data_IF_742903777441
#
_entry.id   IF_742903777441
#
_cell.length_a   1.000
_cell.length_b   1.000
_cell.length_c   1.000
_cell.angle_alpha   90.00
_cell.angle_beta   90.00
_cell.angle_gamma   90.00
#
_symmetry.space_group_name_H-M   'P 1'
#
loop_
_entity.id
_entity.type
_entity.pdbx_description
1 polymer ?
#
# COMPACT_ATOMS: atom_id res chain seq x y z
N UNK A 1 0.67 0.60 12.18
CA UNK A 1 -0.40 1.78 12.44
C UNK A 1 -0.21 1.65 13.98
N UNK A 2 0.19 1.27 14.71
CA UNK A 2 -0.02 1.19 16.55
C UNK A 2 1.26 2.01 16.62
N UNK A 3 2.26 2.02 16.18
CA UNK A 3 3.50 2.75 16.78
C UNK A 3 3.06 4.77 16.86
N UNK A 4 3.17 4.56 15.18
CA UNK A 4 2.95 6.28 14.87
C UNK A 4 1.74 6.85 15.67
N UNK A 5 0.62 6.48 16.28
CA UNK A 5 -0.84 7.24 16.83
C UNK A 5 -0.18 7.29 17.89
N UNK A 6 0.89 6.80 18.36
CA UNK A 6 0.75 6.99 20.24
C UNK A 6 1.74 7.73 20.84
N UNK A 7 1.70 8.89 20.08
CA UNK A 7 2.87 9.98 20.37
C UNK A 7 2.87 11.39 19.66
N UNK A 8 2.24 12.47 20.00
CA UNK A 8 2.17 13.80 20.21
C UNK A 8 1.08 14.69 20.22
N UNK A 9 1.09 15.49 20.69
CA UNK A 9 -0.56 16.63 20.80
C UNK A 9 -1.30 17.10 19.41
N UNK A 10 -1.55 16.49 18.24
CA UNK A 10 -2.06 16.88 17.32
C UNK A 10 -3.24 15.74 16.95
N UNK A 11 -3.64 17.01 15.97
CA UNK A 11 -5.47 16.02 15.34
C UNK A 11 -4.67 14.75 14.74
N UNK A 12 -5.60 13.85 15.42
CA UNK A 12 -5.37 12.66 14.92
C UNK A 12 -5.74 12.19 13.23
N UNK A 13 -6.38 13.13 12.75
CA UNK A 13 -6.40 12.98 11.29
C UNK A 13 -4.70 13.68 10.41
N UNK A 14 -4.57 14.67 11.30
CA UNK A 14 -2.89 15.04 10.63
C UNK A 14 -2.20 13.90 11.56
N UNK A 15 -2.23 13.33 12.14
CA UNK A 15 -0.88 12.38 12.38
C UNK A 15 -1.25 10.94 11.44
N UNK A 16 -2.72 10.83 11.05
CA UNK A 16 -3.00 9.62 10.17
C UNK A 16 -2.36 10.43 8.58
N UNK A 17 -2.36 11.67 8.17
CA UNK A 17 -2.63 12.02 7.20
C UNK A 17 -1.12 11.78 6.70
N UNK A 18 -0.27 12.70 8.06
CA UNK A 18 1.64 12.44 7.81
C UNK A 18 2.02 11.12 7.64
N UNK A 19 1.30 10.14 8.74
CA UNK A 19 1.86 8.92 8.02
C UNK A 19 1.36 8.57 6.77
N UNK A 20 0.40 8.49 5.91
CA UNK A 20 0.19 7.96 4.74
C UNK A 20 1.06 8.60 3.83
N UNK A 21 1.09 9.95 4.06
CA UNK A 21 2.34 11.02 3.12
C UNK A 21 3.57 10.32 3.19
N UNK A 22 4.51 9.26 3.81
CA UNK A 22 5.06 8.97 4.51
C UNK A 22 5.39 7.61 3.94
N UNK A 23 4.29 7.01 3.77
CA UNK A 23 4.43 5.59 3.30
C UNK A 23 4.00 5.94 1.74
N UNK A 24 3.36 7.11 1.18
CA UNK A 24 3.73 7.04 0.16
C UNK A 24 5.03 7.58 -0.88
N UNK A 25 5.84 8.08 -0.09
CA UNK A 25 7.28 8.51 -0.06
C UNK A 25 8.08 7.64 0.16
N UNK A 26 7.88 6.84 1.02
CA UNK A 26 8.96 5.21 1.40
C UNK A 26 8.27 4.53 -0.05
N UNK A 27 7.14 4.62 -0.75
CA UNK A 27 6.99 3.79 -1.65
C UNK A 27 7.74 3.83 -2.96
N UNK A 28 7.91 5.49 -2.96
CA UNK A 28 8.73 6.01 -4.59
C UNK A 28 9.82 4.91 -4.90
N UNK A 29 10.73 4.72 -3.90
CA UNK A 29 12.02 4.54 -4.03
C UNK A 29 11.78 2.89 -4.64
N UNK A 30 10.83 2.17 -3.87
CA UNK A 30 10.51 0.93 -3.81
C UNK A 30 10.10 0.42 -4.93
N UNK A 31 9.27 0.94 -5.63
CA UNK A 31 8.67 1.27 -7.21
C UNK A 31 9.80 1.44 -8.30
N UNK A 32 10.84 2.30 -7.94
CA UNK A 32 11.93 2.84 -8.86
C UNK A 32 13.09 1.20 -9.08
N UNK A 33 13.42 0.82 -7.57
CA UNK A 33 13.59 -0.59 -7.35
C UNK A 33 12.93 -1.35 -7.98
N UNK A 34 11.81 -2.04 -8.08
CA UNK A 34 11.40 -2.93 -8.74
C UNK A 34 11.33 -2.72 -10.16
N UNK A 35 11.87 -1.64 -10.90
CA UNK A 35 11.64 -1.54 -12.17
C UNK A 35 12.89 -1.73 -12.71
N UNK A 36 14.46 -1.47 -11.74
CA UNK A 36 15.54 -1.96 -12.12
C UNK A 36 15.28 -3.36 -11.90
N UNK A 37 15.39 -4.08 -11.09
CA UNK A 37 14.86 -5.71 -10.99
C UNK A 37 14.15 -6.31 -11.84
N UNK A 38 12.88 -5.75 -11.85
CA UNK A 38 12.11 -6.10 -13.27
C UNK A 38 13.12 -6.16 -14.53
N UNK A 39 13.95 -5.18 -14.87
CA UNK A 39 14.54 -4.98 -16.23
C UNK A 39 15.87 -6.31 -16.38
N UNK A 40 16.34 -6.49 -14.84
CA UNK A 40 17.85 -6.88 -14.82
C UNK A 40 17.41 -8.86 -14.72
N UNK A 41 15.98 -8.32 -13.97
CA UNK A 41 15.47 -10.38 -14.05
C UNK A 41 14.65 -10.51 -15.81
N UNK A 42 14.50 -9.93 -16.70
CA UNK A 42 14.32 -10.03 -17.72
C UNK A 42 12.61 -9.97 -17.85
N UNK A 43 12.20 -9.11 -17.41
CA UNK A 43 10.45 -8.77 -17.32
C UNK A 43 10.18 -7.87 -18.54
N UNK A 44 8.83 -8.38 -19.70
CA UNK A 44 8.27 -7.11 -20.52
C UNK A 44 8.74 -5.36 -20.30
N UNK A 45 8.78 -5.00 -21.12
CA UNK A 45 9.22 -3.58 -20.57
C UNK A 45 7.82 -2.92 -20.12
N UNK A 46 6.72 -3.39 -20.72
CA UNK A 46 5.55 -2.78 -20.05
C UNK A 46 5.81 -2.91 -18.46
N UNK A 47 5.58 -3.82 -17.81
CA UNK A 47 5.80 -4.10 -16.48
C UNK A 47 6.89 -2.86 -15.87
N UNK A 48 8.05 -2.80 -16.57
CA UNK A 48 9.11 -1.87 -16.21
C UNK A 48 8.78 -0.49 -16.54
N UNK A 49 7.89 -0.34 -17.15
CA UNK A 49 7.16 1.46 -17.31
C UNK A 49 5.97 1.19 -16.48
N UNK A 50 5.31 0.41 -16.34
CA UNK A 50 4.27 0.62 -15.01
C UNK A 50 4.61 0.73 -13.93
N UNK A 51 5.80 0.39 -13.56
CA UNK A 51 6.49 0.68 -11.87
C UNK A 51 7.09 1.88 -12.00
N UNK A 52 8.03 2.26 -12.98
CA UNK A 52 7.99 3.36 -12.84
C UNK A 52 7.16 4.72 -13.15
N UNK A 53 5.62 4.41 -13.30
CA UNK A 53 4.63 5.17 -13.70
C UNK A 53 4.04 5.13 -12.01
N UNK A 54 4.34 3.70 -11.35
CA UNK A 54 3.97 3.99 -9.85
C UNK A 54 4.38 5.08 -9.15
N UNK A 55 5.92 4.96 -9.29
CA UNK A 55 6.61 5.99 -8.44
C UNK A 55 6.70 7.41 -8.46
N UNK A 56 6.05 7.75 -10.01
CA UNK A 56 5.96 9.03 -10.19
C UNK A 56 4.33 9.16 -9.69
N UNK A 57 3.38 8.21 -9.38
CA UNK A 57 1.96 8.58 -9.22
C UNK A 57 1.99 8.60 -7.53
N UNK A 58 2.77 8.10 -6.65
CA UNK A 58 3.70 7.90 -5.60
C UNK A 58 4.15 9.90 -5.48
N UNK A 59 4.59 9.98 -6.14
CA UNK A 59 5.53 11.01 -5.84
C UNK A 59 4.19 12.40 -5.55
N UNK A 60 3.06 12.00 -6.48
CA UNK A 60 1.97 13.11 -6.56
C UNK A 60 0.97 12.74 -5.31
N UNK A 61 1.06 11.70 -4.87
CA UNK A 61 -0.12 11.06 -3.49
C UNK A 61 0.75 11.31 -2.63
N UNK A 62 2.29 11.04 -2.12
CA UNK A 62 2.99 12.16 -1.13
C UNK A 62 2.45 13.92 -0.60
N UNK A 63 2.34 13.93 -1.57
CA UNK A 63 2.29 15.52 -1.67
C UNK A 63 1.16 16.19 -1.41
N UNK A 64 -0.54 15.10 -1.80
CA UNK A 64 -1.53 15.67 -1.74
C UNK A 64 -1.92 15.06 0.02
N UNK A 65 -1.23 13.83 0.45
CA UNK A 65 -1.39 13.36 1.80
C UNK A 65 -0.60 14.64 2.69
N UNK A 66 0.24 14.65 2.08
CA UNK A 66 1.34 15.73 3.07
C UNK A 66 0.34 17.16 3.39
N UNK A 67 -0.68 17.82 1.90
CA UNK A 67 -0.75 19.28 2.27
C UNK A 67 -2.45 18.58 3.20
N UNK A 68 -2.95 17.56 2.69
CA UNK A 68 -4.16 16.95 4.11
C UNK A 68 -3.46 17.07 5.26
N UNK A 69 -2.27 16.42 5.37
CA UNK A 69 -1.85 17.02 7.21
C UNK A 69 -1.39 17.79 7.47
N UNK A 70 -0.99 18.56 6.93
CA UNK A 70 -0.61 20.31 7.15
C UNK A 70 -1.91 20.96 7.14
N UNK A 71 -2.88 20.76 6.82
CA UNK A 71 -4.42 21.16 7.10
C UNK A 71 -4.90 20.62 8.11
N UNK A 72 -4.26 19.72 9.00
CA UNK A 72 -4.68 19.36 10.01
C UNK A 72 -3.76 19.61 11.58
N UNK A 73 -2.74 20.33 10.93
CA UNK A 73 -1.44 20.78 11.70
C UNK A 73 -0.37 19.59 11.85
N UNK A 74 -0.30 18.85 11.04
CA UNK A 74 0.87 17.81 11.11
C UNK A 74 1.49 17.87 9.89
N UNK A 75 3.11 17.88 10.36
CA UNK A 75 3.98 17.60 9.40
C UNK A 75 3.94 16.05 8.85
N UNK A 76 4.97 15.65 7.71
CA UNK A 76 5.48 14.22 7.24
C UNK A 76 6.41 14.11 7.67
N UNK A 77 7.13 13.33 8.26
CA UNK A 77 8.69 13.10 8.86
C UNK A 77 9.22 12.85 7.90
N UNK A 78 10.60 13.12 7.95
CA UNK A 78 11.95 12.99 6.96
C UNK A 78 11.61 11.15 6.55
N UNK A 79 11.98 11.04 4.81
CA UNK A 79 11.95 9.61 4.54
C UNK A 79 13.51 8.84 4.79
N UNK A 80 13.96 8.26 5.43
CA UNK A 80 15.22 7.62 6.49
C UNK A 80 15.05 6.32 5.66
N UNK A 81 15.41 5.71 4.20
CA UNK A 81 15.22 4.46 3.81
C UNK A 81 16.89 3.91 3.72
N UNK A 82 17.01 2.86 3.63
CA UNK A 82 18.22 2.31 3.21
C UNK A 82 18.57 2.16 1.86
N UNK A 83 19.84 2.47 1.45
CA UNK A 83 19.52 2.12 0.33
C UNK A 83 19.80 0.86 -0.37
N UNK A 84 18.97 0.77 -1.62
CA UNK A 84 18.80 -0.36 -2.04
C UNK A 84 19.30 -0.90 -2.86
N UNK A 85 19.31 -2.78 -2.42
CA UNK A 85 20.82 -3.54 -3.21
C UNK A 85 19.55 -4.22 -3.93
N UNK A 86 20.26 -4.85 -5.41
CA UNK A 86 19.72 -5.79 -6.45
C UNK A 86 19.53 -7.02 -5.42
N UNK A 87 18.44 -7.83 -5.55
CA UNK A 87 17.67 -8.98 -5.22
C UNK A 87 18.00 -10.13 -5.99
N UNK A 88 17.73 -10.87 -5.52
CA UNK A 88 17.71 -12.38 -6.56
C UNK A 88 16.10 -12.45 -7.26
N UNK A 89 15.45 -12.74 -8.24
CA UNK A 89 14.32 -12.89 -8.63
C UNK A 89 13.38 -13.46 -7.49
N UNK A 90 13.65 -14.56 -6.62
CA UNK A 90 12.60 -14.64 -5.23
C UNK A 90 12.66 -14.08 -4.26
N UNK A 91 13.85 -13.51 -4.04
CA UNK A 91 13.63 -12.12 -2.77
C UNK A 91 12.62 -11.53 -3.33
N UNK A 92 13.10 -10.81 -4.79
CA UNK A 92 12.00 -9.97 -5.19
C UNK A 92 10.79 -10.00 -5.25
N UNK A 93 10.40 -11.38 -5.82
CA UNK A 93 8.71 -11.55 -5.60
C UNK A 93 8.54 -12.39 -4.23
N UNK A 94 9.13 -12.61 -3.35
CA UNK A 94 8.75 -12.98 -1.93
C UNK A 94 8.29 -11.60 -1.48
N UNK A 95 9.12 -10.20 -1.57
CA UNK A 95 8.26 -8.90 -1.23
C UNK A 95 7.04 -8.82 -2.11
N UNK A 96 7.51 -9.05 -3.34
CA UNK A 96 6.12 -8.77 -4.30
C UNK A 96 4.62 -9.33 -3.61
N UNK A 97 5.01 -10.46 -3.57
CA UNK A 97 3.82 -11.09 -2.72
C UNK A 97 3.38 -10.80 -1.14
N UNK A 98 3.90 -10.04 -1.01
CA UNK A 98 3.71 -9.91 0.69
C UNK A 98 3.49 -8.28 0.64
N UNK A 99 4.07 -7.40 0.00
CA UNK A 99 3.52 -5.95 0.46
C UNK A 99 2.88 -5.82 -1.37
N UNK A 100 2.79 -5.97 -2.47
CA UNK A 100 2.29 -5.56 -3.65
C UNK A 100 1.11 -6.57 -3.46
N UNK A 101 0.86 -7.80 -3.39
CA UNK A 101 -0.36 -8.77 -4.26
C UNK A 101 -1.26 -8.96 -2.59
N UNK A 102 -0.35 -8.81 -1.26
CA UNK A 102 -1.69 -8.20 0.20
C UNK A 102 -1.97 -7.25 0.58
N UNK A 103 -0.53 -6.74 1.16
CA UNK A 103 -0.64 -5.09 1.63
C UNK A 103 -1.35 -3.66 0.27
N UNK A 104 -0.93 -3.86 -0.65
CA UNK A 104 -0.86 -2.90 -1.91
C UNK A 104 -2.67 -2.87 -1.84
N UNK A 105 -2.54 -4.13 -2.23
CA UNK A 105 -4.26 -4.19 -2.80
C UNK A 105 -5.16 -4.19 -1.47
N UNK A 106 -4.75 -4.45 -0.35
CA UNK A 106 -5.99 -4.27 0.87
C UNK A 106 -5.99 -2.75 0.81
N UNK A 107 -4.70 -1.75 0.67
CA UNK A 107 -4.75 -0.27 0.72
C UNK A 107 -5.62 0.41 -0.58
N UNK A 108 -5.30 -0.09 -2.06
CA UNK A 108 -6.41 -0.07 -2.82
C UNK A 108 -7.90 0.02 -2.45
N UNK A 109 -8.54 -0.98 -1.42
CA UNK A 109 -9.94 -1.82 -1.22
C UNK A 109 -10.04 -0.24 0.20
N UNK A 110 -8.95 0.17 0.90
CA UNK A 110 -9.13 1.29 1.95
C UNK A 110 -9.35 2.70 1.38
N UNK A 111 -8.54 2.71 0.28
CA UNK A 111 -8.01 3.89 -0.98
C UNK A 111 -9.68 4.24 -1.29
N UNK A 112 -10.00 3.23 -2.07
CA UNK A 112 -11.66 3.21 -2.90
C UNK A 112 -12.69 3.02 -1.81
N UNK A 113 -12.74 2.56 -0.17
CA UNK A 113 -13.57 2.74 0.55
C UNK A 113 -13.63 4.43 0.97
N UNK A 114 -12.39 5.02 1.43
CA UNK A 114 -12.24 6.60 1.64
C UNK A 114 -13.14 7.13 0.76
N UNK A 115 -12.42 6.95 -0.19
CA UNK A 115 -13.07 7.73 -1.41
C UNK A 115 -14.57 7.97 -1.48
N UNK A 116 -15.50 7.42 -0.80
CA UNK A 116 -16.66 7.18 -1.16
C UNK A 116 -17.35 7.63 0.62
N UNK A 117 -16.65 7.38 1.30
CA UNK A 117 -16.81 7.26 2.82
C UNK A 117 -16.70 8.29 3.74
N UNK A 118 -15.69 9.08 2.97
CA UNK A 118 -14.98 10.27 3.95
C UNK A 118 -15.85 11.32 4.41
N UNK A 119 -16.28 11.92 5.52
CA UNK A 119 -17.35 13.17 5.42
C UNK A 119 -17.00 14.14 4.72
N UNK A 120 -15.30 15.04 5.22
CA UNK A 120 -14.57 15.50 4.67
C UNK A 120 -14.15 15.61 3.27
N UNK A 121 -15.00 16.48 2.65
CA UNK A 121 -15.13 16.76 1.12
C UNK A 121 -13.61 16.90 0.08
N UNK A 122 -12.66 17.49 0.71
CA UNK A 122 -11.46 17.74 0.21
C UNK A 122 -10.75 16.26 0.54
N UNK A 123 -10.83 15.81 1.63
CA UNK A 123 -10.29 14.10 1.59
C UNK A 123 -10.85 13.17 0.75
N UNK A 124 -12.19 13.58 0.75
CA UNK A 124 -12.98 12.34 -0.34
C UNK A 124 -12.36 12.83 -1.68
N UNK A 125 -12.43 13.81 -2.08
CA UNK A 125 -11.79 14.25 -3.35
C UNK A 125 -10.72 13.79 -3.67
N UNK A 126 -9.37 14.14 -2.74
CA UNK A 126 -8.06 13.56 -3.11
C UNK A 126 -8.04 12.31 -2.95
N UNK A 127 -8.72 11.43 -2.07
CA UNK A 127 -8.49 9.82 -2.24
C UNK A 127 -9.38 9.36 -3.62
N UNK A 128 -10.53 9.84 -4.53
CA UNK A 128 -10.91 9.26 -5.10
C UNK A 128 -10.36 9.34 -6.52
N UNK A 129 -9.10 10.42 -6.67
CA UNK A 129 -7.58 10.40 -7.45
C UNK A 129 -6.90 9.02 -7.12
N UNK A 130 -6.29 9.22 -6.44
CA UNK A 130 -5.09 8.32 -5.57
C UNK A 130 -6.06 6.87 -5.50
N UNK A 131 -7.55 6.41 -4.76
CA UNK A 131 -7.65 5.21 -5.23
C UNK A 131 -8.17 4.59 -6.52
N UNK A 132 -7.68 5.44 -8.06
CA UNK A 132 -7.69 4.67 -9.07
C UNK A 132 -6.24 4.57 -9.52
N UNK A 133 -5.24 5.26 -8.55
CA UNK A 133 -3.74 5.20 -9.27
C UNK A 133 -3.39 3.84 -8.01
N UNK A 134 -3.89 3.58 -7.07
CA UNK A 134 -3.71 2.56 -5.86
C UNK A 134 -4.16 0.87 -6.65
N UNK A 135 -5.46 0.85 -7.47
CA UNK A 135 -6.12 -0.14 -8.23
C UNK A 135 -4.67 -0.57 -9.08
N UNK A 136 -4.43 0.30 -9.89
CA UNK A 136 -3.14 0.51 -11.25
C UNK A 136 -1.72 -0.02 -10.30
N UNK A 137 -1.28 0.09 -9.26
CA UNK A 137 -0.43 -0.09 -8.25
C UNK A 137 -0.56 -2.07 -7.99
N UNK A 138 -2.21 -2.47 -7.58
CA UNK A 138 -2.51 -3.43 -7.55
C UNK A 138 -2.29 -4.58 -8.30
N UNK A 139 -2.82 -3.79 -9.70
CA UNK A 139 -2.90 -4.71 -10.50
C UNK A 139 -1.04 -5.18 -11.05
N UNK A 140 -0.53 -4.09 -10.73
CA UNK A 140 0.74 -4.01 -11.20
C UNK A 140 1.49 -5.21 -10.70
N UNK A 141 1.31 -5.42 -9.07
CA UNK A 141 1.80 -6.19 -8.49
C UNK A 141 1.49 -8.33 -8.42
N UNK A 142 0.49 -8.10 -9.30
CA UNK A 142 -0.34 -9.29 -9.42
C UNK A 142 0.22 -9.74 -11.13
N UNK A 143 0.40 -8.72 -11.84
CA UNK A 143 1.09 -8.72 -13.17
C UNK A 143 2.55 -9.28 -12.82
N UNK A 144 3.00 -8.87 -12.06
CA UNK A 144 4.71 -9.02 -12.10
C UNK A 144 4.49 -10.58 -11.05
N UNK A 145 3.79 -10.92 -10.50
CA UNK A 145 3.42 -12.39 -9.77
C UNK A 145 3.27 -12.95 -10.63
N UNK A 146 2.68 -13.14 -11.52
CA UNK A 146 1.86 -13.84 -12.87
C UNK A 146 2.90 -14.04 -13.98
N UNK A 147 3.50 -13.18 -14.29
CA UNK A 147 5.09 -12.91 -14.99
C UNK A 147 5.90 -14.12 -14.63
N UNK A 148 6.54 -14.04 -12.74
CA UNK A 148 7.50 -14.40 -12.20
C UNK A 148 6.92 -16.09 -12.09
N UNK A 149 5.86 -16.33 -11.92
CA UNK A 149 5.84 -17.88 -11.68
C UNK A 149 5.93 -18.91 -12.94
N UNK A 150 6.29 -19.03 -13.95
CA UNK A 150 7.05 -19.28 -15.17
C UNK A 150 8.62 -19.61 -15.07
N UNK A 151 8.97 -18.64 -14.13
CA UNK A 151 10.72 -18.41 -13.80
C UNK A 151 11.08 -19.46 -13.12
N UNK A 152 10.11 -19.57 -12.03
CA UNK A 152 10.09 -20.45 -10.75
C UNK A 152 10.08 -21.57 -10.23
N UNK A 153 10.89 -22.06 -9.46
CA UNK A 153 10.89 -23.92 -9.51
C UNK A 153 9.71 -24.64 -8.57
N UNK A 154 9.10 -25.49 -8.80
CA UNK A 154 8.05 -25.56 -7.39
C UNK A 154 8.06 -25.23 -6.15
N UNK A 155 9.15 -25.58 -5.48
CA UNK A 155 9.55 -25.40 -4.10
C UNK A 155 9.90 -23.41 -3.51
N UNK A 156 9.83 -23.17 -4.93
CA UNK A 156 9.89 -21.49 -4.58
C UNK A 156 8.63 -20.89 -5.07
N UNK A 157 7.80 -21.60 -5.76
CA UNK A 157 6.35 -21.37 -6.02
C UNK A 157 5.48 -21.97 -4.31
N UNK A 158 5.88 -22.59 -3.88
CA UNK A 158 5.49 -23.04 -2.81
C UNK A 158 5.66 -22.10 -1.61
N UNK A 159 7.11 -21.28 -1.38
CA UNK A 159 7.20 -20.44 -0.56
C UNK A 159 6.30 -19.29 -0.84
N UNK A 160 6.31 -18.82 -2.00
CA UNK A 160 5.84 -17.61 -2.67
C UNK A 160 3.63 -17.67 -2.15
N UNK A 161 3.62 -18.91 -2.08
CA UNK A 161 1.93 -19.23 -1.13
C UNK A 161 2.35 -19.01 -0.16
N UNK A 162 3.30 -19.87 0.71
CA UNK A 162 3.18 -19.34 1.97
C UNK A 162 3.43 -18.04 2.45
N UNK A 163 4.20 -17.83 2.25
CA UNK A 163 4.42 -16.07 2.01
C UNK A 163 3.25 -15.39 2.12
N UNK A 164 1.92 -15.70 1.00
CA UNK A 164 0.91 -14.52 1.04
C UNK A 164 0.38 -15.27 1.93
N UNK A 165 -0.23 -16.02 2.06
CA UNK A 165 -0.93 -16.93 3.62
C UNK A 165 -0.61 -16.34 4.73
N UNK A 166 0.52 -16.24 5.19
CA UNK A 166 1.49 -15.69 6.25
C UNK A 166 0.87 -14.03 6.24
N UNK A 167 1.28 -13.51 4.77
CA UNK A 167 0.59 -12.24 4.92
C UNK A 167 -0.59 -11.79 5.65
N UNK A 168 -1.40 -12.45 5.04
CA UNK A 168 -2.81 -12.27 4.95
C UNK A 168 -3.46 -12.64 6.40
N UNK A 169 -2.66 -13.91 6.96
CA UNK A 169 -3.04 -13.99 8.58
C UNK A 169 -2.79 -12.85 9.29
N UNK A 170 -1.38 -12.25 9.09
CA UNK A 170 -1.18 -11.13 10.07
C UNK A 170 -2.06 -9.93 9.70
N UNK A 171 -2.46 -9.45 8.19
CA UNK A 171 -3.16 -8.61 8.31
C UNK A 171 -4.85 -8.77 9.04
N UNK A 172 -5.57 -10.21 8.73
CA UNK A 172 -6.22 -10.17 9.57
C UNK A 172 -6.34 -10.05 10.82
N UNK A 173 -5.09 -10.41 11.63
CA UNK A 173 -4.79 -10.27 12.49
C UNK A 173 -4.89 -8.37 13.00
N UNK A 174 -4.22 -8.05 12.51
CA UNK A 174 -4.54 -6.63 12.38
C UNK A 174 -5.65 -5.91 12.27
N UNK A 175 -6.49 -6.19 11.29
CA UNK A 175 -8.08 -5.65 11.18
C UNK A 175 -8.66 -6.01 12.28
N UNK A 176 -8.49 -7.13 12.95
CA UNK A 176 -9.27 -7.88 14.40
C UNK A 176 -9.14 -6.71 15.36
N UNK A 177 -7.69 -6.72 15.75
CA UNK A 177 -6.90 -5.77 16.77
C UNK A 177 -7.04 -4.39 16.41
N UNK A 178 -7.86 -3.68 15.25
CA UNK A 178 -8.11 -1.89 14.80
C UNK A 178 -9.18 -1.57 15.72
N UNK A 179 -8.47 -0.19 15.95
CA UNK A 179 -9.37 0.64 17.19
C UNK A 179 -9.35 1.53 16.48
N UNK A 180 -10.20 2.84 16.06
CA UNK A 180 -9.72 3.34 15.26
C UNK A 180 -10.47 4.60 16.19
N UNK A 181 -10.30 6.13 16.60
CA UNK A 181 -11.34 6.72 17.18
C UNK A 181 -12.50 7.66 15.96
N UNK A 182 -13.55 7.86 16.55
CA UNK A 182 -14.41 7.65 15.34
C UNK A 182 -14.60 9.08 14.42
N UNK A 183 -13.89 10.05 14.96
CA UNK A 183 -13.14 11.25 13.98
C UNK A 183 -12.66 10.70 12.74
N UNK A 184 -11.48 9.72 12.43
CA UNK A 184 -10.94 9.29 11.59
C UNK A 184 -12.01 8.38 10.94
N UNK A 185 -12.76 7.78 11.33
CA UNK A 185 -13.76 7.06 10.60
C UNK A 185 -14.67 8.06 10.09
N UNK A 186 -15.15 8.73 10.45
CA UNK A 186 -15.97 9.97 9.82
C UNK A 186 -15.44 10.89 8.74
N UNK A 187 -14.37 11.31 9.53
CA UNK A 187 -14.19 12.64 8.59
C UNK A 187 -12.97 12.18 7.22
N UNK A 188 -11.68 10.86 8.20
CA UNK A 188 -11.04 10.58 7.13
C UNK A 188 -11.75 8.98 6.60
N UNK A 189 -13.05 8.92 6.84
CA UNK A 189 -13.48 7.65 5.72
C UNK A 189 -12.83 6.47 6.24
N UNK A 190 -12.39 6.27 7.07
CA UNK A 190 -11.44 5.11 7.41
C UNK A 190 -12.60 3.89 7.94
N UNK A 191 -12.38 2.85 7.28
CA UNK A 191 -13.02 1.90 7.76
C UNK A 191 -13.72 1.43 9.32
N UNK A 192 -14.52 1.01 9.78
CA UNK A 192 -14.52 1.07 10.97
C UNK A 192 -14.00 -0.80 11.11
N UNK A 193 -13.76 -1.24 11.64
CA UNK A 193 -13.21 -2.56 12.34
C UNK A 193 -14.48 -3.98 11.39
N UNK A 194 -15.66 -3.88 11.74
CA UNK A 194 -16.48 -4.52 11.08
C UNK A 194 -16.40 -4.06 9.15
N UNK A 195 -16.73 -2.94 8.80
CA UNK A 195 -16.03 -2.51 6.75
C UNK A 195 -14.56 -2.96 7.15
N UNK A 196 -13.77 -3.17 7.61
CA UNK A 196 -12.45 -3.60 7.19
C UNK A 196 -12.56 -4.93 6.84
N UNK A 197 -12.93 -5.79 8.47
CA UNK A 197 -13.30 -7.26 8.28
C UNK A 197 -13.98 -7.63 6.33
N UNK A 198 -15.14 -6.46 6.37
CA UNK A 198 -15.62 -7.03 5.06
C UNK A 198 -14.83 -7.02 3.85
N UNK A 199 -14.16 -5.57 4.10
CA UNK A 199 -12.92 -5.50 3.01
C UNK A 199 -11.77 -6.53 2.82
N UNK A 200 -11.63 -6.84 3.49
CA UNK A 200 -10.51 -8.13 4.13
C UNK A 200 -10.99 -9.47 3.50
N UNK A 201 -12.31 -9.73 4.02
CA UNK A 201 -13.09 -10.87 3.00
C UNK A 201 -12.74 -11.10 1.50
N UNK A 202 -13.40 -9.67 1.14
CA UNK A 202 -13.03 -9.66 -0.53
C UNK A 202 -11.65 -9.58 -1.44
N UNK A 203 -10.52 -9.36 -0.50
CA UNK A 203 -8.89 -9.72 -0.84
C UNK A 203 -8.90 -11.17 -0.37
N UNK A 204 -9.12 -11.41 0.73
CA UNK A 204 -9.00 -12.99 1.18
C UNK A 204 -9.76 -13.86 -0.23
N UNK A 205 -10.80 -13.51 -0.78
CA UNK A 205 -11.67 -14.07 -1.88
C UNK A 205 -10.69 -13.90 -2.90
N UNK A 206 -9.87 -13.16 -3.32
CA UNK A 206 -9.19 -12.83 -4.52
C UNK A 206 -8.05 -13.34 -4.60
N UNK A 207 -7.20 -13.62 -3.22
CA UNK A 207 -5.82 -14.63 -2.94
C UNK A 207 -5.83 -15.73 -2.55
N UNK A 208 -7.09 -15.92 -2.21
CA UNK A 208 -7.56 -17.79 -1.90
C UNK A 208 -7.58 -18.26 -3.58
#
# INVERSE_FOLDING_TARGET
>A
MRDALASQSGDALGALFAHAAWLEAASVPAFLRLADELKAHGAPESLVKAARRSAGDEVRHTRAMQALAQRHGATMPDVDLPPFESRSLEEMILENAVEGCVRETFGAFVAGWQSRTAQDTEVRGTLRTIARDEVRHAELAWAVDAWAQEKLTPAQRQRLLQARQDALRILGDEVEAQRLPEELIREAGMPSRDQARTLFQGLSTLVA
#
